data_IF_935291053360
#
_entry.id   IF_935291053360
#
_cell.length_a   1.000
_cell.length_b   1.000
_cell.length_c   1.000
_cell.angle_alpha   90.00
_cell.angle_beta   90.00
_cell.angle_gamma   90.00
#
_symmetry.space_group_name_H-M   'P 1'
#
loop_
_entity.id
_entity.type
_entity.pdbx_description
1 polymer ?
#
# COMPACT_ATOMS: atom_id res chain seq x y z
N UNK A 1 -13.57 -3.01 -13.74
CA UNK A 1 -14.51 -2.41 -12.68
C UNK A 1 -12.75 -1.40 -11.76
N UNK A 2 -12.02 -2.24 -11.55
CA UNK A 2 -10.43 -1.63 -10.76
C UNK A 2 -9.57 -0.29 -12.06
N UNK A 3 -9.73 -1.05 -13.20
CA UNK A 3 -9.06 0.52 -13.51
C UNK A 3 -10.01 1.67 -13.40
N UNK A 4 -11.12 2.60 -13.39
CA UNK A 4 -11.52 3.76 -13.42
C UNK A 4 -11.64 4.00 -11.57
N UNK A 5 -11.39 3.04 -11.24
CA UNK A 5 -11.46 3.58 -9.38
C UNK A 5 -9.89 3.76 -9.33
N UNK A 6 -8.91 3.55 -9.73
CA UNK A 6 -7.88 3.43 -9.78
C UNK A 6 -7.20 4.91 -10.48
N UNK A 7 -8.25 5.40 -11.72
CA UNK A 7 -8.02 6.92 -12.12
C UNK A 7 -8.72 7.70 -11.28
N UNK A 8 -9.87 7.77 -10.48
CA UNK A 8 -10.41 8.52 -9.80
C UNK A 8 -9.61 8.54 -8.52
N UNK A 9 -8.81 7.75 -8.17
CA UNK A 9 -8.36 7.94 -6.48
C UNK A 9 -7.00 8.87 -6.73
N UNK A 10 -6.32 8.39 -8.28
CA UNK A 10 -5.43 9.36 -8.60
C UNK A 10 -5.44 10.68 -9.40
N UNK A 11 -5.90 10.73 -9.77
CA UNK A 11 -6.85 11.87 -10.00
C UNK A 11 -7.30 13.19 -8.76
N UNK A 12 -7.73 12.33 -7.32
CA UNK A 12 -7.96 12.77 -5.94
C UNK A 12 -6.61 13.14 -5.79
N UNK A 13 -6.03 12.22 -5.50
CA UNK A 13 -4.59 12.67 -5.14
C UNK A 13 -3.78 13.86 -6.22
N UNK A 14 -3.48 13.30 -7.28
CA UNK A 14 -2.85 14.41 -7.80
C UNK A 14 -3.77 16.07 -8.21
N UNK A 15 -4.81 15.95 -8.01
CA UNK A 15 -5.32 17.40 -7.21
C UNK A 15 -5.50 18.24 -6.24
N UNK A 16 -5.35 17.76 -4.88
CA UNK A 16 -5.14 17.85 -3.65
C UNK A 16 -3.76 18.43 -3.62
N UNK A 17 -2.19 17.67 -4.56
CA UNK A 17 -1.40 17.79 -4.56
C UNK A 17 -1.13 19.37 -5.77
N UNK A 18 -1.83 19.24 -6.85
CA UNK A 18 -2.04 20.59 -7.00
C UNK A 18 -2.11 22.00 -6.49
N UNK A 19 -3.25 21.60 -5.72
CA UNK A 19 -3.94 22.45 -4.73
C UNK A 19 -2.66 22.87 -3.58
N UNK A 20 -2.29 21.90 -3.05
CA UNK A 20 -1.43 22.47 -1.98
C UNK A 20 -0.10 23.48 -2.75
N UNK A 21 0.61 23.06 -3.85
CA UNK A 21 1.52 23.51 -4.87
C UNK A 21 0.90 24.90 -5.10
N UNK A 22 -0.03 25.19 -6.12
CA UNK A 22 -0.68 26.38 -5.64
C UNK A 22 -1.09 27.37 -4.28
N UNK A 23 -1.21 26.98 -3.23
CA UNK A 23 -1.25 27.61 -1.93
C UNK A 23 0.20 27.99 -1.50
N UNK A 24 1.19 26.75 -1.87
CA UNK A 24 2.72 27.55 -1.28
C UNK A 24 3.04 28.04 -2.06
N UNK A 25 3.31 28.07 -3.27
CA UNK A 25 3.44 28.77 -4.80
C UNK A 25 3.20 30.36 -4.10
N UNK A 26 1.81 30.58 -3.58
CA UNK A 26 1.02 31.98 -3.39
C UNK A 26 1.13 32.66 -2.18
N UNK A 27 1.88 31.24 -0.97
CA UNK A 27 2.35 32.27 0.39
C UNK A 27 4.00 32.39 -0.38
N UNK A 28 5.04 31.55 -0.60
CA UNK A 28 6.11 31.67 -1.16
C UNK A 28 6.28 32.75 -1.91
N UNK A 29 5.43 33.46 -2.99
CA UNK A 29 5.48 34.23 -3.69
C UNK A 29 5.29 35.78 -3.34
N UNK A 30 4.26 35.62 -2.18
CA UNK A 30 3.88 37.10 -1.72
C UNK A 30 4.92 37.18 -0.58
N UNK A 31 5.82 36.47 0.25
CA UNK A 31 6.90 36.24 1.14
C UNK A 31 7.82 36.67 0.20
N UNK A 32 8.33 36.33 -0.40
CA UNK A 32 9.43 37.02 -1.81
C UNK A 32 8.88 38.20 -1.78
N UNK A 33 7.56 38.46 -2.23
CA UNK A 33 7.45 40.38 -2.95
C UNK A 33 7.67 41.04 -1.54
N UNK A 34 7.27 40.45 -0.19
CA UNK A 34 7.91 41.51 0.95
C UNK A 34 8.62 41.56 1.40
N UNK A 35 9.46 40.42 0.97
CA UNK A 35 11.38 40.72 1.62
C UNK A 35 11.69 41.45 0.27
N UNK A 36 11.38 41.84 -0.69
CA UNK A 36 12.19 42.48 -2.06
C UNK A 36 11.53 44.29 -1.59
N UNK A 37 10.62 43.82 -1.41
CA UNK A 37 9.96 45.26 -1.14
C UNK A 37 10.85 45.99 -0.01
N UNK A 38 10.73 45.29 1.01
CA UNK A 38 11.55 45.79 2.32
C UNK A 38 12.86 46.31 1.98
N UNK A 39 13.93 45.92 1.52
CA UNK A 39 14.92 45.60 0.84
C UNK A 39 15.24 46.83 0.27
N UNK A 40 14.21 47.28 -0.61
CA UNK A 40 14.08 48.39 -1.75
C UNK A 40 13.65 49.63 -0.55
N UNK A 41 12.57 49.76 0.70
CA UNK A 41 12.96 50.62 1.35
C UNK A 41 14.11 50.65 2.29
N UNK A 42 14.63 49.50 2.97
CA UNK A 42 15.98 49.75 3.57
C UNK A 42 16.56 50.46 2.85
N UNK A 43 17.36 50.54 0.97
CA UNK A 43 18.03 51.21 0.39
C UNK A 43 17.42 52.50 0.08
N UNK A 44 16.60 52.97 0.13
CA UNK A 44 16.09 53.90 -0.08
C UNK A 44 16.04 54.48 1.35
N UNK A 45 16.16 54.67 2.35
CA UNK A 45 16.10 55.12 3.43
C UNK A 45 17.43 55.32 3.95
N UNK A 46 18.69 53.83 3.70
CA UNK A 46 20.19 54.58 3.29
C UNK A 46 20.76 55.81 3.03
N UNK A 47 20.12 55.51 1.65
CA UNK A 47 20.25 56.61 0.52
C UNK A 47 19.39 57.97 0.73
N UNK A 48 18.55 58.18 1.81
CA UNK A 48 17.85 59.83 2.15
C UNK A 48 18.89 60.29 3.17
N UNK A 49 19.04 59.25 3.92
CA UNK A 49 20.36 59.29 5.36
C UNK A 49 21.89 60.00 4.57
N UNK A 50 22.26 59.14 3.87
CA UNK A 50 23.53 59.78 3.21
C UNK A 50 23.35 61.38 2.43
N UNK A 51 22.39 61.54 1.82
CA UNK A 51 21.92 62.60 1.34
C UNK A 51 21.55 63.68 2.20
N UNK A 52 20.73 63.46 3.73
CA UNK A 52 20.45 64.23 4.50
C UNK A 52 22.03 64.99 5.61
N UNK A 53 23.08 63.87 5.49
CA UNK A 53 24.03 63.81 6.00
C UNK A 53 24.72 65.31 5.13
N UNK A 54 24.88 64.96 3.77
CA UNK A 54 25.33 65.57 2.71
C UNK A 54 25.04 67.30 2.94
N UNK A 55 22.99 67.47 2.90
CA UNK A 55 22.69 68.28 2.99
C UNK A 55 22.76 69.45 4.74
N UNK A 56 22.61 68.54 5.80
CA UNK A 56 23.51 68.99 6.80
C UNK A 56 24.25 69.60 6.56
N UNK A 57 25.93 69.15 6.48
CA UNK A 57 26.94 69.72 6.47
C UNK A 57 26.94 71.00 5.41
N UNK A 58 26.32 71.31 4.54
CA UNK A 58 25.89 72.67 3.86
C UNK A 58 26.80 72.37 2.71
N UNK A 59 26.85 70.95 2.26
CA UNK A 59 27.23 70.47 0.88
C UNK A 59 26.31 70.46 -0.41
N UNK A 60 27.01 71.12 -1.39
CA UNK A 60 26.07 71.03 -2.83
C UNK A 60 24.90 70.30 -2.61
N UNK A 61 23.71 70.90 -3.29
CA UNK A 61 22.19 70.32 -3.54
C UNK A 61 22.40 69.68 -4.75
N UNK A 62 22.98 70.03 -5.63
CA UNK A 62 23.40 69.88 -6.96
C UNK A 62 24.84 68.96 -7.14
N UNK A 63 23.90 67.28 -7.26
CA UNK A 63 25.06 65.85 -7.69
C UNK A 63 24.52 65.13 -8.64
N UNK A 64 25.32 64.26 -9.28
CA UNK A 64 24.59 63.20 -10.01
C UNK A 64 23.96 62.18 -9.79
N UNK A 65 22.33 62.43 -10.66
CA UNK A 65 21.72 60.95 -10.78
C UNK A 65 22.22 59.76 -10.86
N UNK A 66 21.39 58.68 -10.23
CA UNK A 66 21.76 57.53 -10.83
C UNK A 66 20.67 56.99 -11.90
N UNK A 67 20.91 56.38 -12.36
CA UNK A 67 19.06 55.65 -13.41
C UNK A 67 18.72 54.69 -12.41
N UNK A 68 19.16 54.86 -10.84
CA UNK A 68 18.49 53.53 -10.02
C UNK A 68 17.78 54.45 -9.41
N UNK A 69 18.08 55.74 -8.47
CA UNK A 69 17.23 56.71 -7.95
C UNK A 69 16.68 57.73 -7.91
N UNK A 70 16.24 58.82 -8.19
CA UNK A 70 15.92 59.99 -8.04
C UNK A 70 15.86 60.60 -6.83
N UNK A 71 16.83 61.85 -6.55
CA UNK A 71 16.47 62.51 -4.97
C UNK A 71 16.27 64.20 -5.78
N UNK A 72 15.42 64.66 -4.70
CA UNK A 72 15.46 66.18 -4.50
C UNK A 72 15.49 66.41 -3.58
N UNK A 73 15.59 68.06 -3.02
CA UNK A 73 15.66 68.75 -1.71
C UNK A 73 14.65 69.40 -1.46
N UNK A 74 13.75 69.71 -0.65
CA UNK A 74 12.32 70.31 -0.59
C UNK A 74 12.39 71.49 0.53
N UNK A 75 12.13 72.51 0.77
CA UNK A 75 11.60 73.24 2.15
C UNK A 75 10.81 72.61 2.38
N UNK A 76 10.72 72.66 3.86
CA UNK A 76 9.93 72.34 5.16
C UNK A 76 8.10 73.03 4.45
N UNK A 77 8.66 74.57 3.83
CA UNK A 77 6.62 75.39 2.94
C UNK A 77 6.66 74.16 1.67
N UNK A 78 7.31 73.48 1.06
CA UNK A 78 7.61 72.51 0.06
C UNK A 78 7.74 73.07 -1.11
N UNK A 79 8.31 74.01 -1.29
CA UNK A 79 9.40 74.96 -2.39
C UNK A 79 10.63 73.90 -2.87
N UNK A 80 10.55 73.74 -4.31
CA UNK A 80 11.95 73.46 -4.28
C UNK A 80 13.02 73.73 -3.73
N UNK A 81 14.54 73.15 -3.15
CA UNK A 81 15.14 73.54 -2.80
C UNK A 81 16.44 73.32 -3.87
N UNK A 82 16.52 72.18 -4.50
CA UNK A 82 17.41 71.48 -5.13
C UNK A 82 17.24 70.07 -5.76
N UNK A 83 17.37 69.59 -7.03
CA UNK A 83 16.78 68.38 -7.79
C UNK A 83 18.06 68.02 -8.54
N UNK A 84 18.33 67.00 -8.56
CA UNK A 84 19.15 66.08 -9.97
C UNK A 84 18.48 65.91 -11.30
N UNK A 85 19.49 65.72 -12.06
CA UNK A 85 18.96 65.64 -13.54
C UNK A 85 17.61 64.12 -13.85
N UNK A 86 18.06 63.36 -13.02
CA UNK A 86 16.89 62.58 -12.83
C UNK A 86 15.52 62.35 -12.26
N UNK A 87 15.48 63.61 -11.34
CA UNK A 87 14.64 63.79 -10.29
C UNK A 87 12.97 63.66 -10.94
N UNK A 88 13.06 64.25 -12.22
CA UNK A 88 11.90 64.35 -12.58
C UNK A 88 11.08 62.75 -13.43
N UNK A 89 12.30 62.34 -13.69
CA UNK A 89 12.03 60.53 -14.34
C UNK A 89 11.40 59.66 -13.01
N UNK A 90 11.04 60.18 -11.86
CA UNK A 90 10.57 59.65 -10.60
C UNK A 90 9.32 60.74 -10.00
N UNK A 91 8.86 61.14 -10.56
CA UNK A 91 7.91 62.21 -10.43
C UNK A 91 8.36 63.22 -8.74
N UNK A 92 9.26 63.58 -8.65
CA UNK A 92 10.07 64.20 -7.54
C UNK A 92 10.05 65.72 -8.44
N UNK A 93 10.36 66.53 -7.39
CA UNK A 93 9.78 66.72 -5.65
C UNK A 93 8.10 66.18 -5.82
N UNK A 94 8.10 66.44 -4.59
CA UNK A 94 6.38 65.77 -3.84
C UNK A 94 6.20 67.12 -2.68
N UNK A 95 5.57 68.04 -3.22
CA UNK A 95 5.71 68.85 -2.35
C UNK A 95 4.72 68.42 -1.04
N UNK A 96 3.44 68.12 -1.16
CA UNK A 96 2.74 67.59 -0.21
C UNK A 96 3.37 66.11 0.68
N UNK A 97 4.26 65.57 0.12
CA UNK A 97 4.90 64.85 1.21
C UNK A 97 6.13 65.32 1.92
N UNK A 98 6.87 66.16 1.63
CA UNK A 98 7.56 66.95 2.00
C UNK A 98 7.33 68.00 3.39
N UNK A 99 5.79 68.38 2.48
CA UNK A 99 5.25 69.33 4.17
C UNK A 99 4.64 68.21 5.33
N UNK A 100 4.38 67.24 4.99
CA UNK A 100 4.29 66.69 6.00
C UNK A 100 5.36 65.69 7.02
N UNK A 101 6.28 65.37 6.02
CA UNK A 101 7.67 64.92 6.41
C UNK A 101 8.58 65.47 7.42
N UNK A 102 8.10 66.74 7.10
CA UNK A 102 8.87 68.26 7.88
C UNK A 102 8.08 68.38 9.35
N UNK A 103 6.41 67.46 9.33
CA UNK A 103 5.59 67.39 10.80
C UNK A 103 6.07 66.20 11.06
N UNK A 104 5.73 65.52 10.48
CA UNK A 104 5.54 63.96 11.07
C UNK A 104 6.79 62.95 11.41
N UNK A 105 7.86 63.78 11.19
CA UNK A 105 8.72 62.77 10.69
C UNK A 105 9.18 61.98 9.19
N UNK A 106 9.79 60.66 9.43
CA UNK A 106 10.44 60.32 7.90
C UNK A 106 9.11 59.47 7.67
N UNK A 107 8.89 59.93 6.27
CA UNK A 107 7.40 59.03 5.57
C UNK A 107 8.23 58.52 4.27
N UNK A 108 7.51 57.18 4.07
CA UNK A 108 7.30 55.97 3.38
C UNK A 108 6.22 56.32 2.78
N UNK A 109 5.97 56.18 1.35
CA UNK A 109 4.98 56.34 0.98
C UNK A 109 5.04 55.67 -0.63
N UNK A 110 4.22 55.27 -1.33
CA UNK A 110 4.25 55.13 -2.96
C UNK A 110 3.46 55.77 -3.65
N UNK A 111 3.84 56.29 -4.90
CA UNK A 111 3.05 57.70 -6.08
C UNK A 111 3.35 56.59 -7.12
N UNK A 112 1.62 56.86 -7.90
CA UNK A 112 1.46 56.55 -8.88
C UNK A 112 1.79 57.83 -9.85
N UNK A 113 2.90 56.79 -10.79
CA UNK A 113 3.31 57.96 -12.22
C UNK A 113 3.12 57.02 -13.59
N UNK A 114 2.25 57.49 -14.67
CA UNK A 114 1.84 57.46 -15.83
C UNK A 114 1.20 55.75 -15.70
N UNK A 115 2.34 55.25 -16.06
CA UNK A 115 2.31 53.11 -16.05
C UNK A 115 3.52 52.82 -14.62
N UNK A 116 4.10 53.24 -13.74
CA UNK A 116 4.76 52.82 -12.66
C UNK A 116 4.16 53.45 -11.28
N UNK A 117 4.84 52.52 -10.35
CA UNK A 117 4.67 52.62 -8.86
C UNK A 117 5.76 53.34 -8.53
N UNK A 118 5.95 54.50 -8.08
CA UNK A 118 6.93 54.84 -7.34
C UNK A 118 7.44 54.56 -6.27
N UNK A 119 8.64 54.15 -5.44
CA UNK A 119 8.62 53.76 -3.43
C UNK A 119 9.31 55.52 -3.37
N UNK A 120 8.50 56.21 -2.64
CA UNK A 120 9.26 56.84 -2.48
C UNK A 120 9.89 57.61 -0.88
N UNK A 121 10.57 57.61 -0.31
CA UNK A 121 10.82 58.13 1.13
C UNK A 121 11.37 59.64 1.21
N UNK A 122 10.78 59.95 2.25
CA UNK A 122 10.83 61.55 2.27
C UNK A 122 11.90 61.48 4.10
N UNK A 123 12.87 62.16 4.28
CA UNK A 123 13.46 62.27 5.22
C UNK A 123 13.24 63.86 5.66
N UNK A 124 13.25 64.17 6.76
CA UNK A 124 13.36 65.90 7.39
C UNK A 124 14.84 66.17 7.92
N UNK A 125 15.61 66.93 7.20
CA UNK A 125 16.96 67.70 7.73
C UNK A 125 16.24 68.40 9.09
N UNK A 126 17.62 68.42 10.08
CA UNK A 126 16.98 69.14 11.23
C UNK A 126 18.47 69.85 11.70
N UNK A 127 18.57 70.98 11.83
CA UNK A 127 19.60 71.73 12.41
C UNK A 127 19.14 72.84 13.25
N UNK A 128 20.17 72.39 14.53
CA UNK A 128 19.85 73.61 15.99
C UNK A 128 18.18 72.90 16.27
N UNK A 129 17.43 72.15 15.87
CA UNK A 129 16.33 71.69 16.13
C UNK A 129 15.17 71.38 15.12
N UNK A 130 15.23 72.77 14.40
CA UNK A 130 14.69 72.93 13.46
C UNK A 130 14.51 72.34 12.21
N UNK A 131 13.64 71.77 11.41
CA UNK A 131 13.18 71.24 10.04
C UNK A 131 13.67 72.79 9.27
N UNK A 132 14.86 72.29 8.16
CA UNK A 132 15.16 73.52 7.52
C UNK A 132 15.34 72.95 5.99
N UNK A 133 15.12 71.65 5.84
CA UNK A 133 15.18 71.13 4.37
C UNK A 133 14.16 69.63 4.84
N UNK A 134 13.85 68.92 3.39
CA UNK A 134 13.20 67.57 3.48
C UNK A 134 13.67 66.67 2.61
N UNK A 135 14.52 65.79 2.45
CA UNK A 135 14.97 64.96 1.23
C UNK A 135 13.94 63.93 0.92
N UNK A 136 13.63 63.63 -0.49
CA UNK A 136 12.94 63.21 -1.20
C UNK A 136 13.87 62.03 -1.83
N UNK A 137 14.26 60.87 -1.75
CA UNK A 137 14.64 59.90 -2.55
C UNK A 137 13.37 58.79 -3.15
N UNK A 138 14.04 58.78 -4.16
CA UNK A 138 12.53 58.21 -4.88
C UNK A 138 13.26 56.73 -5.62
N UNK A 139 12.99 55.44 -5.67
CA UNK A 139 13.05 54.02 -6.88
C UNK A 139 11.65 53.57 -7.42
N UNK A 140 11.68 53.31 -8.73
CA UNK A 140 10.76 52.27 -9.19
C UNK A 140 10.38 51.31 -8.64
N UNK A 141 8.76 50.82 -8.60
CA UNK A 141 9.19 49.17 -8.03
C UNK A 141 9.03 48.26 -9.13
N UNK A 142 8.72 48.69 -10.36
CA UNK A 142 9.86 48.00 -11.23
C UNK A 142 10.57 46.93 -10.90
N UNK A 143 11.64 47.33 -10.24
CA UNK A 143 12.85 46.27 -9.64
C UNK A 143 11.83 45.17 -8.89
N UNK A 144 11.57 45.64 -7.93
CA UNK A 144 10.39 44.46 -7.32
C UNK A 144 9.75 43.60 -8.31
N UNK A 145 8.81 44.50 -9.17
CA UNK A 145 7.71 43.12 -9.87
C UNK A 145 8.73 42.70 -10.83
N UNK A 146 10.12 42.54 -11.08
CA UNK A 146 10.37 42.01 -11.93
C UNK A 146 11.47 40.90 -11.39
N UNK A 147 11.73 41.49 -10.38
CA UNK A 147 11.98 40.08 -9.70
C UNK A 147 11.14 39.26 -9.31
N UNK A 148 10.23 39.37 -8.82
CA UNK A 148 8.87 38.71 -8.65
C UNK A 148 8.45 37.76 -10.03
N UNK A 149 8.18 38.27 -11.00
CA UNK A 149 8.26 38.00 -12.15
C UNK A 149 9.16 36.82 -12.65
N UNK A 150 10.56 37.43 -12.21
CA UNK A 150 11.59 36.31 -12.54
C UNK A 150 11.70 35.16 -11.54
N UNK A 151 11.11 35.15 -10.24
CA UNK A 151 10.80 34.41 -9.76
C UNK A 151 9.63 33.40 -9.84
N UNK A 152 8.66 33.59 -10.25
CA UNK A 152 7.35 33.13 -11.00
C UNK A 152 8.13 31.80 -11.82
N UNK A 153 8.76 32.76 -13.03
CA UNK A 153 8.92 32.25 -14.17
C UNK A 153 10.01 30.63 -13.65
N UNK A 154 10.86 30.95 -12.67
CA UNK A 154 11.35 29.76 -12.47
C UNK A 154 10.62 28.61 -11.27
N UNK A 155 9.75 29.02 -10.85
CA UNK A 155 9.04 28.33 -9.78
C UNK A 155 7.65 27.57 -10.35
N UNK A 156 7.11 28.17 -11.54
CA UNK A 156 6.10 27.60 -12.41
C UNK A 156 6.73 25.93 -13.59
N UNK A 157 7.95 25.95 -13.53
CA UNK A 157 8.13 24.59 -14.03
C UNK A 157 8.66 23.96 -13.83
N UNK A 158 8.80 24.02 -11.90
CA UNK A 158 9.64 23.16 -11.18
C UNK A 158 8.29 22.60 -10.68
N UNK A 159 6.94 23.79 -10.19
CA UNK A 159 5.90 22.82 -10.08
C UNK A 159 4.62 21.87 -10.82
N UNK A 160 5.58 22.13 -12.48
CA UNK A 160 4.33 21.41 -13.24
C UNK A 160 5.45 20.26 -13.32
N UNK A 161 6.76 20.00 -13.20
CA UNK A 161 7.88 18.96 -13.25
C UNK A 161 7.16 17.77 -11.65
N UNK A 162 7.06 18.82 -10.97
CA UNK A 162 7.13 18.04 -9.40
C UNK A 162 5.32 17.06 -9.69
N UNK A 163 4.69 18.26 -10.11
CA UNK A 163 2.84 17.34 -10.75
C UNK A 163 3.23 16.28 -11.10
N UNK A 164 3.58 16.18 -12.52
CA UNK A 164 4.30 14.90 -13.32
C UNK A 164 4.84 13.99 -12.37
N UNK A 165 5.68 14.17 -11.83
CA UNK A 165 6.62 13.11 -11.00
C UNK A 165 5.56 12.50 -9.86
N UNK A 166 4.34 13.27 -8.99
CA UNK A 166 3.83 12.78 -8.49
C UNK A 166 2.51 12.06 -9.03
N UNK A 167 1.87 12.52 -10.35
CA UNK A 167 0.77 11.80 -11.06
C UNK A 167 1.25 10.13 -11.30
N UNK A 168 3.10 10.21 -11.72
CA UNK A 168 3.69 9.29 -12.34
C UNK A 168 3.92 8.06 -11.00
N UNK A 169 4.59 8.82 -10.04
CA UNK A 169 4.52 8.11 -8.85
C UNK A 169 3.29 7.68 -8.02
N UNK A 170 2.00 7.92 -8.39
CA UNK A 170 0.66 7.58 -8.02
C UNK A 170 0.42 6.88 -8.79
N UNK A 171 0.48 6.58 -9.76
CA UNK A 171 0.18 5.51 -10.48
C UNK A 171 0.88 4.30 -10.41
N UNK A 172 2.08 4.10 -9.73
CA UNK A 172 2.57 3.22 -10.33
C UNK A 172 2.28 2.45 -8.57
N UNK A 173 2.51 3.25 -7.58
CA UNK A 173 2.20 3.15 -5.71
C UNK A 173 0.61 2.22 -6.46
N UNK A 174 -0.20 3.12 -6.80
CA UNK A 174 -1.35 2.81 -7.25
C UNK A 174 -1.62 1.08 -7.69
N UNK A 175 -0.78 0.99 -8.68
CA UNK A 175 -0.93 -0.37 -9.61
C UNK A 175 -0.29 -1.51 -8.17
N UNK A 176 0.60 -1.06 -8.02
CA UNK A 176 1.46 -2.17 -6.91
C UNK A 176 0.74 -2.62 -5.63
N UNK A 177 -0.52 -1.46 -5.29
CA UNK A 177 -1.31 -1.27 -3.97
C UNK A 177 -2.85 -2.28 -3.77
N UNK A 178 -2.88 -2.28 -5.43
CA UNK A 178 -4.11 -2.94 -5.38
C UNK A 178 -3.79 -4.64 -6.16
N UNK A 179 -2.51 -4.88 -6.60
CA UNK A 179 -2.00 -6.32 -6.89
C UNK A 179 -2.35 -7.33 -5.72
N UNK A 180 -2.19 -7.04 -4.79
CA UNK A 180 -2.69 -8.17 -4.00
C UNK A 180 -4.39 -8.21 -3.59
N UNK A 181 -4.88 -7.26 -3.90
CA UNK A 181 -6.53 -6.97 -3.58
C UNK A 181 -6.59 -8.15 -4.85
N UNK A 182 -5.97 -7.68 -6.01
CA UNK A 182 -6.90 -8.10 -6.92
C UNK A 182 -6.73 -9.63 -7.40
N UNK A 183 -5.35 -10.47 -6.76
CA UNK A 183 -5.10 -11.52 -7.01
C UNK A 183 -6.05 -12.74 -5.13
N UNK A 184 -5.85 -11.45 -4.14
CA UNK A 184 -6.70 -12.24 -3.74
C UNK A 184 -8.73 -12.79 -4.07
N UNK A 185 -9.19 -11.73 -4.55
CA UNK A 185 -10.24 -11.36 -5.38
C UNK A 185 -10.33 -12.53 -6.82
N UNK A 186 -9.64 -12.59 -7.23
CA UNK A 186 -9.62 -13.21 -8.81
C UNK A 186 -9.42 -15.17 -7.63
N UNK A 187 -8.51 -15.41 -6.40
CA UNK A 187 -8.56 -16.24 -6.01
C UNK A 187 -9.96 -17.13 -5.50
N UNK A 188 -10.71 -16.39 -4.69
CA UNK A 188 -11.79 -16.09 -4.10
C UNK A 188 -12.91 -16.08 -5.24
N UNK A 189 -12.48 -15.29 -6.35
CA UNK A 189 -13.81 -16.21 -7.84
C UNK A 189 -14.08 -17.39 -8.05
N UNK A 190 -12.66 -18.12 -8.30
CA UNK A 190 -11.95 -19.30 -8.81
C UNK A 190 -12.39 -20.10 -7.50
N UNK A 191 -12.26 -19.70 -6.16
CA UNK A 191 -13.01 -20.88 -5.16
C UNK A 191 -14.15 -21.32 -5.18
N UNK A 192 -15.40 -20.11 -5.31
CA UNK A 192 -16.74 -19.81 -5.29
C UNK A 192 -17.09 -20.68 -6.80
N UNK A 193 -16.53 -20.40 -7.99
CA UNK A 193 -16.51 -21.72 -9.15
C UNK A 193 -16.04 -22.64 -9.22
N UNK A 194 -15.42 -22.99 -8.48
CA UNK A 194 -14.75 -24.57 -8.20
C UNK A 194 -15.91 -24.94 -7.45
N UNK A 195 -16.05 -24.70 -6.27
CA UNK A 195 -16.75 -24.92 -5.31
C UNK A 195 -18.75 -25.44 -5.54
N UNK A 196 -19.09 -24.31 -6.94
CA UNK A 196 -20.13 -24.58 -7.07
C UNK A 196 -19.92 -25.67 -8.32
N UNK A 197 -19.03 -25.63 -8.92
CA UNK A 197 -19.08 -27.13 -9.62
C UNK A 197 -19.21 -28.90 -8.82
N UNK A 198 -18.28 -28.37 -7.88
CA UNK A 198 -18.10 -29.46 -6.94
C UNK A 198 -19.70 -30.16 -6.32
N UNK A 199 -20.33 -28.93 -6.17
CA UNK A 199 -21.52 -29.10 -5.90
C UNK A 199 -22.64 -29.64 -6.39
N UNK A 200 -22.57 -29.28 -7.78
CA UNK A 200 -23.24 -29.38 -9.13
C UNK A 200 -23.58 -30.58 -9.95
N UNK A 201 -22.38 -30.93 -9.28
CA UNK A 201 -22.60 -32.69 -9.49
C UNK A 201 -23.09 -33.67 -8.73
N UNK A 202 -22.84 -33.65 -7.35
CA UNK A 202 -23.82 -34.88 -6.31
C UNK A 202 -25.37 -34.21 -6.66
N UNK A 203 -25.82 -32.84 -6.74
CA UNK A 203 -26.98 -32.47 -6.75
C UNK A 203 -27.74 -33.02 -7.74
N UNK A 204 -27.15 -33.14 -9.21
CA UNK A 204 -27.02 -34.01 -10.74
C UNK A 204 -27.58 -35.23 -9.90
N UNK A 205 -26.97 -35.76 -9.69
CA UNK A 205 -26.86 -37.38 -9.06
C UNK A 205 -27.94 -37.36 -8.43
N UNK A 206 -28.17 -37.11 -7.46
CA UNK A 206 -29.54 -36.90 -6.40
C UNK A 206 -30.60 -36.95 -7.03
N UNK A 207 -30.82 -35.58 -7.75
CA UNK A 207 -32.02 -35.36 -8.36
C UNK A 207 -32.38 -36.34 -9.20
N UNK A 208 -31.53 -37.14 -10.63
CA UNK A 208 -31.62 -38.33 -11.19
C UNK A 208 -32.04 -39.21 -10.47
N UNK A 209 -31.53 -39.87 -9.19
CA UNK A 209 -31.86 -41.15 -8.68
C UNK A 209 -33.54 -40.66 -7.75
N UNK A 210 -33.46 -39.72 -7.21
CA UNK A 210 -34.84 -39.09 -6.98
C UNK A 210 -35.94 -39.22 -7.97
N UNK A 211 -35.95 -39.02 -9.16
CA UNK A 211 -36.66 -39.10 -10.43
C UNK A 211 -36.99 -40.72 -10.96
N UNK A 212 -35.98 -41.35 -10.79
CA UNK A 212 -36.32 -42.44 -11.17
C UNK A 212 -37.03 -43.06 -10.07
N UNK A 213 -36.83 -42.74 -8.59
CA UNK A 213 -37.42 -43.56 -7.47
C UNK A 213 -39.03 -43.10 -7.75
N UNK A 214 -39.39 -41.77 -7.56
CA UNK A 214 -40.48 -40.79 -7.96
C UNK A 214 -41.41 -41.70 -9.26
N UNK A 215 -41.09 -42.20 -10.23
CA UNK A 215 -41.89 -43.09 -11.11
C UNK A 215 -42.44 -44.08 -11.02
N UNK A 216 -42.18 -44.77 -9.69
CA UNK A 216 -43.15 -45.39 -8.75
C UNK A 216 -42.93 -47.27 -9.43
N UNK A 217 -41.93 -47.45 -9.58
CA UNK A 217 -41.84 -49.25 -10.26
C UNK A 217 -41.61 -50.41 -9.13
N UNK A 218 -41.12 -49.56 -7.89
CA UNK A 218 -40.94 -50.31 -6.54
C UNK A 218 -39.80 -52.02 -6.56
N UNK A 219 -38.67 -51.47 -7.31
CA UNK A 219 -38.14 -52.66 -8.12
C UNK A 219 -36.58 -52.70 -6.89
N UNK A 220 -36.27 -53.93 -6.91
CA UNK A 220 -35.11 -53.76 -5.69
C UNK A 220 -33.87 -52.86 -6.09
N UNK A 221 -33.73 -52.44 -7.45
CA UNK A 221 -33.14 -51.54 -7.48
C UNK A 221 -33.56 -49.73 -6.79
N UNK A 222 -34.16 -49.73 -6.59
CA UNK A 222 -34.57 -48.46 -5.94
C UNK A 222 -34.05 -48.41 -4.39
N UNK A 223 -33.16 -49.88 -3.60
CA UNK A 223 -32.84 -49.81 -2.51
C UNK A 223 -30.92 -49.00 -3.13
N UNK A 224 -30.68 -49.51 -4.34
CA UNK A 224 -29.56 -49.18 -4.68
C UNK A 224 -29.28 -47.57 -5.01
N UNK A 225 -30.22 -47.09 -5.76
CA UNK A 225 -30.25 -45.58 -5.63
C UNK A 225 -30.96 -44.68 -4.44
N UNK A 226 -31.26 -45.49 -3.36
CA UNK A 226 -31.75 -44.78 -1.86
C UNK A 226 -30.49 -44.48 -1.31
N UNK A 227 -29.45 -45.97 -1.45
CA UNK A 227 -27.91 -46.02 -1.38
C UNK A 227 -26.88 -45.10 -2.13
N UNK A 228 -27.32 -44.53 -2.96
CA UNK A 228 -26.43 -43.72 -4.11
C UNK A 228 -26.62 -42.21 -3.42
N UNK A 229 -28.08 -42.07 -2.81
CA UNK A 229 -28.42 -40.77 -2.55
C UNK A 229 -28.00 -40.58 -1.21
N UNK A 230 -28.15 -41.66 -0.27
CA UNK A 230 -27.27 -41.19 1.06
C UNK A 230 -25.62 -41.31 0.65
N UNK A 231 -24.59 -41.87 -0.15
CA UNK A 231 -23.48 -41.48 -0.62
C UNK A 231 -23.61 -40.14 -1.22
N UNK A 232 -24.03 -39.85 -1.88
CA UNK A 232 -23.88 -38.50 -2.23
C UNK A 232 -24.40 -37.60 -1.62
N UNK A 233 -25.35 -37.31 -0.77
CA UNK A 233 -25.59 -36.44 0.50
C UNK A 233 -24.08 -36.24 1.20
N UNK A 234 -23.72 -37.40 2.04
CA UNK A 234 -22.56 -37.62 2.54
C UNK A 234 -21.59 -36.90 2.00
N UNK A 235 -21.51 -36.90 0.48
CA UNK A 235 -20.29 -36.51 0.38
C UNK A 235 -20.28 -34.50 -0.04
N UNK A 236 -21.38 -34.65 -0.11
CA UNK A 236 -21.95 -32.95 -0.12
C UNK A 236 -21.36 -32.47 1.59
N UNK A 237 -22.11 -33.25 2.26
CA UNK A 237 -21.84 -32.51 3.87
C UNK A 237 -20.23 -32.32 4.22
N UNK A 238 -19.58 -33.31 3.62
CA UNK A 238 -18.26 -33.60 3.33
C UNK A 238 -17.30 -32.15 2.44
N UNK A 239 -17.79 -32.17 1.95
CA UNK A 239 -17.87 -30.73 0.41
C UNK A 239 -17.85 -29.72 1.42
N UNK A 240 -18.86 -29.55 2.01
CA UNK A 240 -19.67 -28.14 2.78
C UNK A 240 -18.27 -27.71 4.05
N UNK A 241 -18.42 -28.84 4.54
CA UNK A 241 -17.98 -28.84 5.74
C UNK A 241 -15.98 -28.59 5.59
N UNK A 242 -15.62 -29.12 4.74
CA UNK A 242 -14.19 -28.64 4.11
C UNK A 242 -13.87 -27.25 3.45
N UNK A 243 -15.45 -26.67 3.05
CA UNK A 243 -15.77 -25.18 2.62
C UNK A 243 -15.70 -24.04 3.61
N UNK A 244 -16.48 -24.46 4.82
CA UNK A 244 -16.35 -23.98 5.95
C UNK A 244 -15.03 -23.71 6.79
N UNK A 245 -14.69 -24.60 6.79
CA UNK A 245 -12.85 -25.20 7.54
C UNK A 245 -11.99 -24.10 6.75
N UNK A 246 -12.04 -23.80 5.29
CA UNK A 246 -11.34 -22.90 4.42
C UNK A 246 -11.80 -21.71 4.78
N UNK A 247 -12.70 -21.20 4.72
CA UNK A 247 -13.19 -19.84 4.98
C UNK A 247 -12.78 -19.27 6.38
N UNK A 248 -13.42 -20.02 7.72
CA UNK A 248 -12.49 -19.95 8.26
C UNK A 248 -10.65 -19.57 8.91
N UNK A 249 -10.30 -20.84 7.68
CA UNK A 249 -8.80 -20.29 7.73
C UNK A 249 -7.98 -18.94 7.02
N UNK A 250 -8.77 -18.83 6.00
CA UNK A 250 -9.05 -17.42 5.04
C UNK A 250 -9.12 -16.23 6.08
N UNK A 251 -10.02 -16.23 6.88
CA UNK A 251 -9.90 -15.11 7.73
C UNK A 251 -9.11 -14.76 8.65
N UNK A 252 -8.37 -15.92 8.71
CA UNK A 252 -7.93 -16.03 9.76
C UNK A 252 -7.93 -16.07 11.49
N UNK A 253 -9.66 -16.48 11.29
CA UNK A 253 -10.76 -17.05 12.55
C UNK A 253 -10.44 -18.29 13.12
N UNK A 254 -9.68 -19.24 12.44
CA UNK A 254 -9.60 -20.52 12.91
C UNK A 254 -8.82 -20.29 14.44
N UNK A 255 -9.32 -20.74 15.55
CA UNK A 255 -8.26 -20.69 16.55
C UNK A 255 -7.69 -21.97 16.30
N UNK A 256 -6.24 -22.23 16.96
CA UNK A 256 -5.77 -22.96 16.55
C UNK A 256 -5.07 -22.72 18.62
N UNK A 257 -5.50 -23.99 18.98
CA UNK A 257 -5.21 -24.51 20.27
C UNK A 257 -3.65 -24.67 20.32
N UNK A 258 -2.77 -24.06 20.62
CA UNK A 258 -1.39 -24.47 20.78
C UNK A 258 -1.04 -24.77 22.07
N UNK A 259 -0.67 -26.51 21.99
CA UNK A 259 -0.62 -27.15 23.62
C UNK A 259 0.42 -28.15 22.98
N UNK A 260 1.55 -28.90 23.91
CA UNK A 260 2.11 -29.52 24.08
C UNK A 260 1.72 -31.04 23.90
N UNK A 261 2.07 -31.61 23.16
CA UNK A 261 1.49 -32.98 22.53
C UNK A 261 2.59 -34.05 22.39
N UNK A 262 2.23 -35.26 22.44
CA UNK A 262 3.40 -36.15 21.66
C UNK A 262 2.61 -36.75 20.50
N UNK A 263 3.38 -36.83 19.09
CA UNK A 263 3.07 -37.02 17.96
C UNK A 263 3.23 -38.15 17.58
N UNK A 264 3.59 -38.92 18.44
CA UNK A 264 4.53 -40.41 18.39
C UNK A 264 2.62 -40.88 18.60
N UNK A 265 2.16 -40.65 20.03
CA UNK A 265 0.58 -41.04 19.67
C UNK A 265 -0.24 -40.88 19.07
N UNK A 266 -0.20 -39.80 18.19
CA UNK A 266 -1.26 -39.54 17.02
C UNK A 266 -1.05 -40.08 15.66
N UNK A 267 0.68 -40.70 15.73
CA UNK A 267 1.09 -41.42 14.50
C UNK A 267 0.18 -42.86 14.46
N UNK A 268 0.11 -43.34 15.56
CA UNK A 268 0.12 -45.16 16.32
C UNK A 268 -2.06 -44.88 16.38
N UNK A 269 -2.41 -44.00 16.89
CA UNK A 269 -3.67 -43.95 16.84
C UNK A 269 -4.02 -43.70 15.26
N UNK A 270 -3.55 -42.92 14.77
CA UNK A 270 -4.01 -42.69 12.79
C UNK A 270 -3.56 -44.35 12.37
N UNK A 271 -3.00 -44.70 12.82
CA UNK A 271 -2.43 -46.31 11.71
C UNK A 271 -3.48 -47.37 12.39
N UNK A 272 -3.77 -47.31 13.82
CA UNK A 272 -5.01 -48.68 14.33
C UNK A 272 -6.22 -47.80 13.67
N UNK A 273 -6.18 -46.77 13.60
CA UNK A 273 -7.99 -46.61 12.74
C UNK A 273 -8.17 -46.63 11.49
N UNK A 274 -6.98 -46.29 10.77
CA UNK A 274 -7.28 -46.68 9.39
C UNK A 274 -6.54 -48.33 8.57
N UNK A 275 -6.08 -49.14 9.62
CA UNK A 275 -6.03 -50.75 9.76
C UNK A 275 -6.78 -51.44 9.40
N UNK A 276 -8.38 -51.32 9.46
CA UNK A 276 -9.74 -51.63 9.14
C UNK A 276 -9.92 -51.73 7.76
N UNK A 277 -9.36 -50.29 7.29
CA UNK A 277 -9.89 -49.86 6.25
C UNK A 277 -8.78 -50.07 5.04
N UNK A 278 -7.87 -50.33 5.14
CA UNK A 278 -6.50 -50.82 4.89
C UNK A 278 -6.74 -51.98 4.73
N UNK A 279 -6.76 -52.80 5.37
CA UNK A 279 -7.39 -54.43 5.60
C UNK A 279 -8.38 -54.86 4.10
N UNK A 280 -9.53 -53.91 4.25
CA UNK A 280 -10.86 -54.04 2.93
C UNK A 280 -9.35 -53.76 1.78
N UNK A 281 -9.04 -52.93 1.50
CA UNK A 281 -8.35 -51.93 -0.02
C UNK A 281 -7.03 -53.17 -0.16
N UNK A 282 -7.00 -54.36 0.68
CA UNK A 282 -5.63 -54.84 0.64
C UNK A 282 -4.45 -53.75 0.80
N UNK A 283 -4.16 -52.92 1.41
CA UNK A 283 -2.65 -52.86 1.64
C UNK A 283 -2.61 -52.72 3.25
N UNK A 284 -1.40 -53.09 3.00
CA UNK A 284 -0.50 -52.99 4.43
C UNK A 284 0.06 -51.67 5.10
N UNK A 285 0.28 -51.85 6.70
CA UNK A 285 0.56 -50.97 7.42
C UNK A 285 1.42 -50.79 8.07
N UNK A 286 2.65 -50.06 7.93
CA UNK A 286 3.76 -50.12 8.73
C UNK A 286 4.23 -48.62 9.64
N UNK A 287 4.27 -49.17 11.01
CA UNK A 287 4.55 -48.19 11.99
C UNK A 287 6.32 -47.87 12.17
N UNK A 288 6.71 -46.98 11.91
CA UNK A 288 8.34 -46.41 11.80
C UNK A 288 8.35 -45.37 13.12
N UNK A 289 8.15 -45.64 14.71
CA UNK A 289 8.40 -44.60 15.55
C UNK A 289 9.35 -45.14 16.71
N UNK A 290 10.50 -43.86 16.96
CA UNK A 290 11.10 -44.44 18.07
C UNK A 290 10.82 -43.42 18.97
N UNK A 291 10.51 -43.98 20.28
CA UNK A 291 10.00 -42.98 21.27
C UNK A 291 9.23 -41.74 21.20
N UNK A 292 9.68 -40.64 22.24
CA UNK A 292 8.15 -39.42 22.05
C UNK A 292 8.89 -38.75 21.73
N UNK A 293 7.92 -37.97 20.98
CA UNK A 293 8.11 -36.90 19.78
C UNK A 293 7.60 -35.38 20.05
N UNK A 294 7.58 -35.12 21.44
CA UNK A 294 6.94 -33.86 22.12
C UNK A 294 6.89 -33.01 20.89
N UNK A 295 5.70 -32.58 20.70
CA UNK A 295 5.82 -31.02 19.68
C UNK A 295 4.95 -30.03 20.11
N UNK A 296 4.69 -28.40 19.84
CA UNK A 296 3.83 -27.55 20.14
C UNK A 296 3.02 -27.54 19.05
N UNK A 297 1.23 -27.65 18.87
CA UNK A 297 0.50 -27.18 17.79
C UNK A 297 -0.50 -27.52 18.50
N UNK A 298 -1.48 -28.02 17.32
CA UNK A 298 -3.15 -28.12 18.40
C UNK A 298 -3.24 -29.61 17.67
N UNK A 299 -3.39 -30.03 18.81
CA UNK A 299 -3.55 -32.14 18.90
C UNK A 299 -4.66 -32.52 17.60
N UNK A 300 -6.15 -31.40 17.81
CA UNK A 300 -6.79 -32.31 17.10
C UNK A 300 -7.21 -31.92 15.71
N UNK A 301 -6.52 -30.47 15.40
CA UNK A 301 -5.64 -30.28 13.71
C UNK A 301 -4.57 -31.50 13.35
N UNK A 302 -3.83 -31.73 14.12
CA UNK A 302 -3.14 -32.60 13.82
C UNK A 302 -3.19 -33.86 13.67
N UNK A 303 -4.41 -34.53 14.21
CA UNK A 303 -5.45 -35.71 13.81
C UNK A 303 -6.06 -35.62 12.52
N UNK A 304 -6.54 -34.48 12.01
CA UNK A 304 -7.06 -34.06 11.15
C UNK A 304 -6.12 -33.93 9.93
N UNK A 305 -5.02 -33.18 9.80
CA UNK A 305 -3.63 -33.44 8.94
C UNK A 305 -3.38 -34.87 8.88
N UNK A 306 -2.90 -35.48 9.91
CA UNK A 306 -2.55 -37.41 9.23
C UNK A 306 -3.95 -38.00 9.12
N UNK A 307 -5.16 -37.80 9.14
CA UNK A 307 -6.32 -38.43 8.63
C UNK A 307 -6.53 -38.09 7.09
N UNK A 308 -5.82 -37.08 6.46
CA UNK A 308 -6.54 -36.62 5.45
C UNK A 308 -4.81 -37.36 4.87
N UNK A 309 -4.03 -37.42 5.01
CA UNK A 309 -2.75 -38.20 4.51
C UNK A 309 -3.00 -39.39 4.49
N UNK A 310 -3.46 -40.10 5.72
CA UNK A 310 -3.61 -41.45 5.65
C UNK A 310 -4.58 -41.91 4.34
N UNK A 311 -5.76 -41.23 4.68
CA UNK A 311 -6.79 -41.39 3.51
C UNK A 311 -6.77 -41.07 1.71
N UNK A 312 -5.74 -40.28 2.06
CA UNK A 312 -4.91 -40.26 0.52
C UNK A 312 -4.03 -41.22 0.52
N UNK A 313 -2.99 -41.72 0.92
CA UNK A 313 -2.45 -42.92 0.70
C UNK A 313 -2.66 -43.99 0.57
N UNK A 314 -4.15 -44.43 1.69
CA UNK A 314 -4.74 -45.98 1.44
C UNK A 314 -5.12 -46.02 0.03
N UNK A 315 -6.24 -44.68 -0.52
CA UNK A 315 -6.83 -44.84 -1.58
C UNK A 315 -5.93 -44.77 -2.67
N UNK A 316 -4.50 -44.46 -2.48
CA UNK A 316 -4.21 -44.04 -4.16
C UNK A 316 -3.11 -45.23 -4.07
N UNK A 317 -2.67 -45.88 -3.11
CA UNK A 317 -2.24 -47.23 -3.10
C UNK A 317 -2.77 -48.90 -3.74
N UNK A 318 -2.57 -49.38 -4.69
CA UNK A 318 -2.94 -50.65 -4.84
C UNK A 318 -2.84 -51.48 -3.85
N UNK A 319 -3.96 -52.56 -4.15
CA UNK A 319 -3.76 -53.85 -3.35
C UNK A 319 -2.53 -54.42 -3.14
N UNK A 320 -2.19 -55.20 -2.57
CA UNK A 320 -0.34 -55.65 -2.22
C UNK A 320 0.08 -54.41 -1.77
N UNK A 321 0.18 -53.24 -1.89
CA UNK A 321 1.04 -52.15 -1.74
C UNK A 321 1.13 -52.09 -0.12
N UNK A 322 1.99 -50.78 0.34
CA UNK A 322 2.26 -50.62 1.73
C UNK A 322 1.78 -49.20 2.09
N UNK A 323 1.91 -49.10 3.18
CA UNK A 323 1.48 -47.52 4.11
C UNK A 323 2.49 -47.34 5.03
N UNK A 324 3.51 -46.16 4.89
CA UNK A 324 4.22 -46.20 6.22
C UNK A 324 4.45 -45.21 6.63
N UNK A 325 4.12 -44.88 8.28
CA UNK A 325 3.74 -44.04 8.72
C UNK A 325 5.18 -43.71 9.66
N UNK A 326 6.33 -42.60 9.32
CA UNK A 326 7.25 -42.61 10.27
C UNK A 326 7.44 -41.04 11.16
N UNK A 327 7.75 -41.12 12.30
CA UNK A 327 7.91 -40.13 13.03
C UNK A 327 9.46 -39.71 13.52
N UNK A 328 10.15 -39.06 13.10
CA UNK A 328 11.58 -38.74 13.45
C UNK A 328 11.71 -36.92 14.09
N UNK A 329 12.71 -36.51 14.75
CA UNK A 329 13.22 -35.09 15.31
C UNK A 329 14.34 -34.95 14.49
N UNK A 330 14.46 -33.75 13.92
CA UNK A 330 15.16 -33.31 12.82
C UNK A 330 15.50 -31.64 13.72
N UNK A 331 16.34 -31.52 14.70
CA UNK A 331 17.03 -30.04 14.91
C UNK A 331 15.60 -29.65 16.03
N UNK A 332 15.31 -28.56 15.87
CA UNK A 332 14.33 -27.76 16.08
C UNK A 332 12.77 -28.31 16.14
N UNK A 333 12.65 -29.07 14.40
CA UNK A 333 11.51 -29.50 14.20
C UNK A 333 11.53 -31.31 14.58
N UNK A 334 10.07 -31.68 14.81
CA UNK A 334 9.34 -33.03 14.63
C UNK A 334 8.71 -33.17 13.02
N UNK A 335 9.13 -33.93 12.57
CA UNK A 335 9.22 -34.56 11.32
C UNK A 335 8.06 -36.12 11.29
N UNK A 336 6.88 -35.49 10.83
CA UNK A 336 6.07 -37.09 10.19
C UNK A 336 5.85 -37.30 8.74
N UNK A 337 6.36 -38.52 8.62
CA UNK A 337 6.09 -38.87 7.14
C UNK A 337 5.35 -39.96 7.26
N UNK A 338 4.29 -39.65 5.94
CA UNK A 338 3.16 -40.69 5.28
C UNK A 338 3.83 -41.37 3.64
N UNK A 339 4.28 -42.38 3.56
CA UNK A 339 5.16 -42.61 2.64
C UNK A 339 3.54 -43.83 2.36
N UNK A 340 3.81 -43.75 0.97
CA UNK A 340 2.83 -44.86 0.26
C UNK A 340 3.46 -45.52 -1.18
N UNK A 341 3.20 -46.86 -1.24
CA UNK A 341 3.94 -47.38 -2.27
C UNK A 341 3.01 -47.09 -4.03
N UNK A 342 1.99 -46.16 -3.80
CA UNK A 342 1.64 -46.32 -5.23
C UNK A 342 2.44 -45.94 -6.24
N UNK A 343 1.71 -44.97 -7.53
CA UNK A 343 1.85 -44.54 -8.55
C UNK A 343 2.82 -43.31 -8.36
N UNK A 344 3.09 -43.18 -7.38
CA UNK A 344 3.76 -41.33 -6.82
C UNK A 344 3.14 -40.38 -7.66
N UNK A 345 3.39 -39.16 -7.87
CA UNK A 345 3.27 -37.90 -7.77
C UNK A 345 4.25 -37.13 -9.04
N UNK A 346 3.60 -36.96 -10.30
CA UNK A 346 4.48 -36.63 -11.17
C UNK A 346 4.80 -35.27 -11.07
N UNK A 347 6.46 -34.50 -11.17
CA UNK A 347 7.06 -33.61 -11.05
C UNK A 347 6.03 -32.46 -11.12
N UNK A 348 5.68 -32.27 -12.25
CA UNK A 348 4.66 -31.10 -12.55
C UNK A 348 3.59 -30.53 -11.96
N UNK A 349 3.19 -31.92 -10.91
CA UNK A 349 2.22 -31.93 -9.93
C UNK A 349 2.57 -31.70 -8.38
N UNK A 350 3.82 -32.11 -8.09
CA UNK A 350 4.07 -31.91 -6.62
C UNK A 350 3.91 -30.31 -6.46
N UNK A 351 3.90 -29.19 -6.42
CA UNK A 351 4.31 -27.93 -6.34
C UNK A 351 2.38 -27.70 -6.28
N UNK A 352 1.48 -27.94 -6.78
CA UNK A 352 0.23 -28.32 -7.08
C UNK A 352 -0.52 -29.59 -6.61
N UNK A 353 -0.18 -30.30 -5.71
CA UNK A 353 -0.81 -31.09 -5.11
C UNK A 353 -1.67 -30.56 -3.53
N UNK A 354 -1.24 -29.57 -3.32
CA UNK A 354 -1.82 -28.40 -2.23
C UNK A 354 -3.05 -27.40 -2.44
N UNK A 355 -2.80 -27.12 -3.59
CA UNK A 355 -3.45 -26.47 -4.76
C UNK A 355 -5.44 -27.04 -3.80
N UNK A 356 -6.25 -25.65 -4.21
CA UNK A 356 -7.47 -26.12 -3.78
C UNK A 356 -7.96 -26.99 -5.09
N UNK A 357 -9.03 -28.11 -4.92
CA UNK A 357 -9.76 -28.59 -5.91
C UNK A 357 -8.86 -29.28 -6.94
N UNK A 358 -7.80 -28.90 -6.54
CA UNK A 358 -6.55 -29.89 -7.31
C UNK A 358 -6.61 -31.45 -7.32
N UNK A 359 -6.67 -31.79 -8.49
CA UNK A 359 -7.28 -33.21 -9.04
C UNK A 359 -6.38 -33.82 -9.97
N UNK A 360 -5.26 -34.64 -9.82
CA UNK A 360 -4.26 -35.04 -11.06
C UNK A 360 -5.54 -35.57 -11.97
N UNK A 361 -5.18 -36.00 -13.47
CA UNK A 361 -6.35 -36.79 -14.78
C UNK A 361 -6.85 -37.70 -13.98
N UNK A 362 -5.67 -38.50 -13.51
CA UNK A 362 -6.22 -40.24 -13.01
C UNK A 362 -7.04 -39.85 -11.95
N UNK A 363 -7.38 -39.45 -10.55
CA UNK A 363 -7.79 -39.24 -9.79
C UNK A 363 -9.16 -38.45 -10.47
N UNK A 364 -9.45 -37.81 -11.27
CA UNK A 364 -10.88 -37.41 -11.92
C UNK A 364 -11.56 -38.73 -12.28
N UNK A 365 -11.03 -39.29 -12.82
CA UNK A 365 -11.55 -40.68 -13.49
C UNK A 365 -12.45 -41.36 -12.23
N UNK A 366 -11.83 -41.90 -11.02
CA UNK A 366 -12.19 -42.42 -10.13
C UNK A 366 -13.33 -41.81 -9.25
N UNK A 367 -14.02 -40.31 -10.04
CA UNK A 367 -14.70 -39.70 -8.90
C UNK A 367 -14.70 -39.12 -7.70
N UNK A 368 -13.66 -39.66 -6.50
CA UNK A 368 -13.25 -39.70 -5.37
C UNK A 368 -12.28 -38.31 -5.38
N UNK A 369 -13.06 -38.02 -3.42
CA UNK A 369 -12.15 -37.10 -2.88
C UNK A 369 -12.78 -35.35 -3.31
N UNK A 370 -12.63 -34.48 -3.06
CA UNK A 370 -13.09 -33.02 -2.73
C UNK A 370 -12.07 -32.57 -3.94
N UNK A 371 -10.67 -32.95 -3.82
CA UNK A 371 -9.55 -31.71 -3.79
C UNK A 371 -8.95 -31.11 -2.69
N UNK A 372 -9.92 -31.15 -1.27
CA UNK A 372 -9.74 -30.29 -0.47
C UNK A 372 -9.00 -30.16 0.89
N UNK A 373 -8.70 -31.50 1.07
CA UNK A 373 -8.19 -32.15 1.60
C UNK A 373 -6.85 -32.27 2.36
N UNK A 374 -5.52 -32.19 1.49
CA UNK A 374 -4.65 -32.09 1.24
C UNK A 374 -4.52 -29.99 1.26
N UNK A 375 -5.16 -29.40 0.76
CA UNK A 375 -4.73 -28.01 1.11
C UNK A 375 -5.24 -27.94 2.53
N UNK A 376 -6.54 -27.80 2.90
CA UNK A 376 -6.88 -27.53 4.46
C UNK A 376 -5.55 -28.34 5.43
N UNK A 377 -5.49 -29.49 5.17
CA UNK A 377 -4.18 -30.43 6.11
C UNK A 377 -2.98 -29.67 6.12
N UNK A 378 -2.41 -28.82 4.70
CA UNK A 378 -1.28 -27.64 4.74
C UNK A 378 -1.48 -26.19 5.21
N UNK A 379 -2.92 -25.52 5.31
CA UNK A 379 -3.14 -24.43 5.85
C UNK A 379 -3.44 -24.93 7.50
N UNK A 380 -3.32 -25.63 8.25
CA UNK A 380 -3.31 -26.38 9.66
C UNK A 380 -1.67 -26.55 9.93
N UNK A 381 -1.01 -27.44 8.74
CA UNK A 381 0.46 -27.05 9.66
C UNK A 381 0.75 -25.83 9.71
N UNK A 382 0.47 -25.00 8.56
CA UNK A 382 1.05 -23.38 8.53
C UNK A 382 0.49 -22.54 9.67
N UNK A 383 -0.71 -23.15 9.88
CA UNK A 383 -1.36 -22.00 11.21
C UNK A 383 -0.59 -22.32 12.65
N UNK A 384 -0.24 -23.83 12.47
CA UNK A 384 0.95 -24.59 13.70
C UNK A 384 1.97 -23.86 13.75
N UNK A 385 2.51 -23.09 12.53
CA UNK A 385 4.26 -22.39 12.28
C UNK A 385 5.00 -23.87 12.09
N UNK A 386 4.05 -25.16 11.51
CA UNK A 386 4.65 -26.05 10.58
C UNK A 386 4.90 -25.45 9.42
N UNK A 387 5.32 -27.07 8.36
CA UNK A 387 4.94 -26.81 6.88
C UNK A 387 4.28 -27.94 6.72
N UNK A 388 3.89 -28.46 5.25
CA UNK A 388 3.22 -30.02 5.21
C UNK A 388 4.19 -29.89 3.57
N UNK A 389 4.80 -31.22 3.26
CA UNK A 389 5.56 -31.28 1.94
C UNK A 389 5.08 -32.25 1.06
N UNK A 390 5.26 -32.67 0.02
CA UNK A 390 5.07 -33.35 -0.98
C UNK A 390 6.23 -33.67 -1.65
N UNK A 391 6.46 -35.53 -1.81
CA UNK A 391 7.33 -35.43 -3.11
C UNK A 391 7.87 -37.27 -3.04
N UNK A 392 8.33 -37.92 -3.71
CA UNK A 392 8.20 -39.28 -4.49
C UNK A 392 9.08 -39.77 -3.36
N UNK A 393 8.37 -41.27 -2.74
CA UNK A 393 9.91 -41.95 -2.50
C UNK A 393 10.54 -42.70 -2.68
N UNK A 394 12.23 -42.57 -2.46
CA UNK A 394 12.73 -43.83 -3.13
C UNK A 394 12.16 -45.16 -3.15
N UNK A 395 11.25 -45.68 -2.41
CA UNK A 395 10.91 -47.09 -2.73
C UNK A 395 9.62 -46.96 -3.52
N UNK A 396 9.60 -46.06 -4.71
CA UNK A 396 8.47 -45.79 -5.38
C UNK A 396 6.91 -45.48 -4.77
N UNK A 397 6.13 -44.65 -5.05
CA UNK A 397 5.24 -43.90 -4.66
C UNK A 397 5.23 -42.29 -3.77
N UNK A 398 4.71 -42.24 -3.18
CA UNK A 398 4.80 -40.51 -2.77
C UNK A 398 4.85 -40.66 -1.18
N UNK A 399 5.42 -39.69 -1.10
CA UNK A 399 5.78 -39.32 0.40
C UNK A 399 5.52 -37.55 1.03
N UNK A 400 4.85 -37.40 1.58
CA UNK A 400 4.27 -36.72 2.20
C UNK A 400 4.90 -36.31 3.73
N UNK A 401 5.43 -34.97 4.28
CA UNK A 401 6.06 -34.97 5.45
C UNK A 401 5.24 -33.66 6.07
N UNK A 402 5.19 -33.61 7.55
CA UNK A 402 4.39 -32.95 8.75
C UNK A 402 5.64 -32.44 9.08
N UNK A 403 5.71 -31.05 9.31
CA UNK A 403 6.64 -30.36 10.16
C UNK A 403 6.42 -29.71 10.90
N UNK A 404 6.44 -29.81 12.21
CA UNK A 404 6.11 -29.63 13.23
C UNK A 404 7.35 -28.49 14.30
N UNK A 405 7.06 -27.68 14.90
CA UNK A 405 8.11 -27.22 16.28
C UNK A 405 8.22 -28.05 17.41
N UNK A 406 9.47 -28.25 17.56
CA UNK A 406 9.55 -28.97 18.65
C UNK A 406 9.74 -28.57 20.03
N UNK A 407 9.11 -29.03 21.01
CA UNK A 407 8.83 -28.51 22.67
C UNK A 407 10.63 -28.39 22.91
N UNK A 408 11.78 -29.21 22.50
CA UNK A 408 12.49 -29.25 23.41
C UNK A 408 13.36 -28.38 22.64
N UNK A 409 13.98 -27.50 23.55
CA UNK A 409 15.68 -27.04 23.07
C UNK A 409 16.83 -27.64 23.09
#
# INVERSE_FOLDING_TARGET
>A
MFGRSRVRLTLGYVGILAFILLLFAAVVVAGFRYAVAELQDRQLVSEAESRVAIVSGGGSVYGGGSNEFGWSVVGPDGRPLGRTSTSSDFGLPRPDLARRAAREGTLRNTIERQDDYVRVVSLPVKRAGEVVAVVQVAQSRRVVDEAVRKFVSILAPIGVVALALAAVGGLFMSGRAMRPIREAFDKQRAFVADASHELKTPLTLIRADAEVIARGNNSPDDRDLLENLLLETDRMDGVLSDLLVLARLDAGKLPVDKETFDLAEILADGADRFAAKADVEGVGFEVETSGKLPVRGDRERTRQILAALLDNAVRHTPPGGSVTIAGRREGDRVVATVEDSGPGIPREHLSRVFDRFYRSGAARARRSGTGLGLAIARDFARAQGGDLTAGNSERAGAIFSLSLPSTSR
#
